data_IF_067304825730
#
_entry.id   IF_067304825730
#
_cell.length_a   1.000
_cell.length_b   1.000
_cell.length_c   1.000
_cell.angle_alpha   90.00
_cell.angle_beta   90.00
_cell.angle_gamma   90.00
#
_symmetry.space_group_name_H-M   'P 1'
#
loop_
_entity.id
_entity.type
_entity.pdbx_description
1 polymer ?
#
# COMPACT_ATOMS: atom_id res chain seq x y z
N UNK A 1 -15.19 2.10 -11.68
CA UNK A 1 -14.03 2.19 -11.06
C UNK A 1 -13.03 0.78 -10.88
N UNK A 2 -11.83 0.46 -11.45
CA UNK A 2 -11.60 -0.70 -10.97
C UNK A 2 -10.56 -0.68 -9.98
N UNK A 3 -10.81 -1.79 -8.64
CA UNK A 3 -10.40 -2.00 -7.47
C UNK A 3 -8.87 -1.97 -7.23
N UNK A 4 -8.04 -2.07 -8.73
CA UNK A 4 -7.32 -2.81 -8.48
C UNK A 4 -5.86 -1.64 -9.06
N UNK A 5 -4.76 -2.18 -7.93
CA UNK A 5 -3.84 -0.58 -8.67
C UNK A 5 -2.63 -1.67 -8.81
N UNK A 6 -1.42 -1.43 -10.15
CA UNK A 6 -0.59 -2.02 -10.27
C UNK A 6 0.68 -1.19 -9.77
N UNK A 7 1.83 -2.04 -8.85
CA UNK A 7 2.92 -1.31 -8.49
C UNK A 7 3.99 -1.82 -8.56
N UNK A 8 4.52 -2.31 -9.49
CA UNK A 8 5.61 -2.80 -10.22
C UNK A 8 5.06 -4.46 -10.21
N UNK A 9 5.14 -4.79 -9.57
CA UNK A 9 5.21 -6.62 -9.85
C UNK A 9 3.55 -6.94 -9.04
N UNK A 10 3.62 -5.76 -8.11
CA UNK A 10 2.35 -6.04 -7.76
C UNK A 10 1.26 -5.71 -8.19
N UNK A 11 -0.15 -6.56 -8.27
CA UNK A 11 -1.43 -5.89 -8.36
C UNK A 11 -2.10 -6.02 -6.91
N UNK A 12 -2.52 -4.55 -6.07
CA UNK A 12 -3.14 -4.86 -5.09
C UNK A 12 -4.21 -4.18 -5.32
N UNK A 13 -5.24 -4.85 -4.49
CA UNK A 13 -6.46 -5.15 -4.15
C UNK A 13 -6.97 -4.09 -3.20
N UNK A 14 -7.71 -2.77 -3.73
CA UNK A 14 -7.75 -1.74 -2.95
C UNK A 14 -8.75 -2.18 -1.99
N UNK A 15 -10.17 -3.22 -2.51
CA UNK A 15 -11.32 -3.21 -1.63
C UNK A 15 -10.54 -3.82 -0.47
N UNK A 16 -9.39 -5.08 -0.43
CA UNK A 16 -8.69 -5.64 0.78
C UNK A 16 -7.98 -4.85 1.63
N UNK A 17 -8.31 -3.73 1.03
CA UNK A 17 -7.03 -2.98 2.46
C UNK A 17 -7.64 -2.57 3.64
N UNK A 18 -6.92 -2.62 4.52
CA UNK A 18 -7.50 -2.40 6.04
C UNK A 18 -6.82 -1.27 5.93
N UNK A 19 -5.54 -0.37 5.81
CA UNK A 19 -4.73 0.34 6.33
C UNK A 19 -3.67 0.51 4.98
N UNK A 20 -3.39 1.79 4.90
CA UNK A 20 -2.20 2.57 4.10
C UNK A 20 -1.51 3.04 5.45
N UNK A 21 -0.15 2.71 5.68
CA UNK A 21 1.03 3.38 6.31
C UNK A 21 2.27 4.12 4.87
N UNK A 22 2.41 5.29 5.25
CA UNK A 22 2.88 6.34 4.84
C UNK A 22 4.40 6.85 5.58
N UNK A 23 5.33 6.37 5.18
CA UNK A 23 6.33 6.52 5.99
C UNK A 23 7.71 7.19 5.06
N UNK A 24 8.68 7.91 5.41
CA UNK A 24 9.93 8.40 4.90
C UNK A 24 10.31 7.35 3.54
N UNK A 25 10.50 6.45 4.02
CA UNK A 25 11.24 5.44 3.34
C UNK A 25 10.82 4.55 3.12
N UNK A 26 9.29 4.45 3.42
CA UNK A 26 8.26 2.84 2.41
C UNK A 26 7.25 3.53 3.17
N UNK A 27 6.14 2.70 2.30
CA UNK A 27 4.70 2.64 2.55
C UNK A 27 4.22 1.11 3.07
N UNK A 28 3.28 0.80 3.19
CA UNK A 28 2.92 -0.25 4.10
C UNK A 28 1.65 -0.30 3.48
N UNK A 29 0.90 -2.09 2.73
CA UNK A 29 -0.52 -1.85 2.51
C UNK A 29 -1.13 -2.98 3.13
N UNK A 30 -1.74 -2.55 4.23
CA UNK A 30 -1.97 -4.11 4.92
C UNK A 30 -3.48 -4.30 4.69
N UNK A 31 -3.72 -5.80 4.67
CA UNK A 31 -5.13 -6.22 4.24
C UNK A 31 -5.74 -6.74 5.38
N UNK A 32 -7.11 -6.40 5.11
CA UNK A 32 -7.94 -7.08 5.63
C UNK A 32 -8.54 -8.40 6.40
N UNK A 33 -7.87 -8.85 5.23
CA UNK A 33 -8.28 -10.71 5.42
C UNK A 33 -6.59 -11.01 5.66
N UNK A 34 -6.91 -12.53 6.84
CA UNK A 34 -5.39 -13.19 7.33
C UNK A 34 -5.86 -14.02 6.55
N UNK A 35 -4.94 -14.85 5.81
CA UNK A 35 -4.42 -16.00 5.24
C UNK A 35 -3.30 -17.24 6.13
N UNK A 36 -4.03 -18.20 6.38
CA UNK A 36 -3.30 -19.04 7.04
C UNK A 36 -2.01 -19.87 6.26
N UNK A 37 -1.68 -19.51 5.09
CA UNK A 37 -1.09 -20.08 4.25
C UNK A 37 0.16 -18.93 4.65
N UNK A 38 -0.14 -17.65 4.73
CA UNK A 38 0.85 -16.85 4.76
C UNK A 38 0.95 -16.96 6.40
N UNK A 39 2.41 -17.21 7.40
CA UNK A 39 2.36 -17.04 8.28
C UNK A 39 3.17 -15.93 8.27
N UNK A 40 2.61 -15.18 9.03
CA UNK A 40 2.93 -13.98 9.36
C UNK A 40 2.24 -12.62 8.93
N UNK A 41 2.93 -11.55 8.38
CA UNK A 41 1.62 -10.29 8.66
C UNK A 41 1.21 -10.16 7.01
N UNK A 42 0.15 -9.92 6.99
CA UNK A 42 -0.79 -9.35 5.63
C UNK A 42 -0.49 -8.01 5.11
N UNK A 43 0.21 -7.72 5.10
CA UNK A 43 0.90 -6.20 4.11
C UNK A 43 2.17 -6.62 3.43
N UNK A 44 1.81 -5.89 2.66
CA UNK A 44 3.26 -5.41 1.35
C UNK A 44 4.33 -4.18 1.77
N UNK A 45 5.19 -4.09 2.25
CA UNK A 45 6.59 -3.04 2.10
C UNK A 45 6.88 -3.03 0.62
N UNK A 46 6.71 -1.24 0.61
CA UNK A 46 7.12 -0.69 -0.52
C UNK A 46 8.28 0.06 -0.12
N UNK A 47 9.16 -0.16 -0.13
CA UNK A 47 10.56 0.25 0.45
C UNK A 47 11.23 1.35 -0.89
N UNK A 48 11.73 2.65 -0.12
CA UNK A 48 11.98 3.80 -1.71
C UNK A 48 14.06 3.06 -1.19
N UNK A 49 14.26 2.89 -2.28
CA UNK A 49 15.14 2.78 -2.88
C UNK A 49 15.71 1.02 -2.79
N UNK A 50 14.92 0.09 -2.22
CA UNK A 50 14.53 -1.35 -2.71
C UNK A 50 13.73 -1.48 -3.74
N UNK A 51 12.73 -1.60 -3.39
CA UNK A 51 11.67 -1.70 -4.61
C UNK A 51 10.59 -0.79 -5.66
N UNK A 52 11.00 0.50 -5.44
CA UNK A 52 10.74 1.69 -5.55
C UNK A 52 11.96 3.07 -5.67
N UNK A 53 11.83 3.29 -6.78
CA UNK A 53 13.04 4.68 -7.32
C UNK A 53 12.37 5.89 -6.19
N UNK A 54 13.30 7.08 -5.94
CA UNK A 54 12.87 8.04 -5.51
C UNK A 54 11.29 8.68 -5.87
N UNK A 55 11.34 8.32 -7.15
CA UNK A 55 10.25 9.45 -8.19
C UNK A 55 9.32 8.68 -8.29
N UNK A 56 9.41 7.02 -8.20
CA UNK A 56 8.47 6.25 -7.96
C UNK A 56 7.95 6.03 -7.07
N UNK A 57 8.61 6.40 -5.93
CA UNK A 57 7.86 6.46 -4.22
C UNK A 57 7.24 7.54 -4.10
N UNK A 58 7.48 8.72 -5.07
CA UNK A 58 6.86 9.54 -4.35
C UNK A 58 5.64 9.70 -5.21
N UNK A 59 5.29 8.82 -6.39
CA UNK A 59 4.07 8.61 -7.16
C UNK A 59 3.35 8.15 -6.47
N UNK A 60 3.81 6.85 -5.49
CA UNK A 60 2.97 5.97 -4.82
C UNK A 60 2.36 6.39 -3.76
N UNK A 61 3.36 7.72 -3.32
CA UNK A 61 2.81 8.16 -2.14
C UNK A 61 1.68 9.34 -1.96
N UNK A 62 1.74 9.90 -3.05
CA UNK A 62 0.76 11.12 -4.12
C UNK A 62 -0.59 10.31 -4.10
N UNK A 63 -0.60 9.00 -4.91
CA UNK A 63 -1.43 8.24 -5.20
C UNK A 63 -2.04 7.70 -3.53
N UNK A 64 -1.90 7.28 -3.43
CA UNK A 64 -2.37 6.85 -1.57
C UNK A 64 -2.98 7.84 -0.72
N UNK A 65 -2.12 9.33 -0.55
CA UNK A 65 -3.10 10.56 -0.18
C UNK A 65 -4.35 10.67 -0.87
N UNK A 66 -3.90 10.93 -1.96
CA UNK A 66 -5.33 10.97 -2.90
C UNK A 66 -6.67 9.77 -2.50
N UNK A 67 -6.20 8.71 -1.93
CA UNK A 67 -7.42 7.72 -1.88
C UNK A 67 -8.82 8.46 -1.59
N UNK A 68 -9.92 7.93 -2.41
CA UNK A 68 -11.27 8.41 -1.96
C UNK A 68 -11.89 8.47 -0.50
N UNK A 69 -11.28 7.45 0.38
CA UNK A 69 -11.83 6.82 1.94
C UNK A 69 -10.88 7.36 2.52
N UNK A 70 -11.22 8.57 3.48
CA UNK A 70 -10.42 8.84 4.59
C UNK A 70 -10.55 8.04 5.67
N UNK A 71 -11.78 6.78 5.55
CA UNK A 71 -11.65 6.36 6.95
C UNK A 71 -10.85 5.35 7.28
N UNK A 72 -9.93 5.29 5.81
CA UNK A 72 -9.13 4.00 5.83
C UNK A 72 -8.06 4.75 5.69
N UNK A 73 -7.58 5.66 5.74
CA UNK A 73 -6.49 5.78 5.54
C UNK A 73 -6.25 7.31 7.17
N UNK A 74 -5.06 6.81 7.74
CA UNK A 74 -4.50 7.19 9.66
C UNK A 74 -3.43 7.87 8.78
N UNK A 75 -3.25 9.24 8.99
CA UNK A 75 -2.23 10.07 8.82
C UNK A 75 -1.64 10.51 10.26
N UNK A 76 -0.76 9.72 10.63
CA UNK A 76 -0.32 10.30 12.16
C UNK A 76 0.91 10.97 12.06
#
# INVERSE_FOLDING_TARGET
MEPFVRIKNYLINLENLAYVRVEENYIDFGFAFHSEKLEGENFIRLERGTHLKDAEFEQVKEFVLQLPDPDRVILI
#
